data_IF_353012885685
#
_entry.id   IF_353012885685
#
_cell.length_a   1.000
_cell.length_b   1.000
_cell.length_c   1.000
_cell.angle_alpha   90.00
_cell.angle_beta   90.00
_cell.angle_gamma   90.00
#
_symmetry.space_group_name_H-M   'P 1'
#
loop_
_entity.id
_entity.type
_entity.pdbx_description
1 polymer ?
#
# COMPACT_ATOMS: atom_id res chain seq x y z
N UNK A 1 -46.69 -21.11 47.91
CA UNK A 1 -47.16 -21.38 49.18
C UNK A 1 -46.16 -21.20 50.50
N UNK A 2 -46.54 -20.01 51.14
CA UNK A 2 -45.41 -19.15 52.39
C UNK A 2 -45.72 -20.63 53.75
N UNK A 3 -44.62 -21.06 53.54
CA UNK A 3 -44.61 -21.97 55.01
C UNK A 3 -44.62 -21.41 55.71
N UNK A 4 -44.28 -20.25 56.34
CA UNK A 4 -45.16 -19.49 57.62
C UNK A 4 -46.59 -19.43 57.66
N UNK A 5 -47.38 -18.98 56.60
CA UNK A 5 -48.61 -19.29 56.75
C UNK A 5 -49.25 -20.74 57.54
N UNK A 6 -48.28 -21.75 56.66
CA UNK A 6 -49.15 -22.99 57.27
C UNK A 6 -48.47 -23.33 58.70
N UNK A 7 -47.45 -22.53 59.02
CA UNK A 7 -47.07 -23.04 60.38
C UNK A 7 -48.16 -22.06 61.46
N UNK A 8 -48.94 -20.60 61.03
CA UNK A 8 -49.68 -20.29 61.77
C UNK A 8 -50.46 -20.54 61.64
N UNK A 9 -51.14 -21.23 60.81
CA UNK A 9 -52.60 -22.06 61.00
C UNK A 9 -52.47 -23.38 61.86
N UNK A 10 -51.69 -24.12 61.67
CA UNK A 10 -51.38 -25.69 62.71
C UNK A 10 -51.23 -24.70 63.77
N UNK A 11 -50.34 -23.44 64.85
CA UNK A 11 -50.51 -23.35 65.60
C UNK A 11 -51.67 -22.66 66.23
N UNK A 12 -52.67 -21.63 65.59
CA UNK A 12 -54.24 -21.44 65.62
C UNK A 12 -55.06 -22.77 65.83
N UNK A 13 -54.94 -23.48 65.46
CA UNK A 13 -55.55 -25.01 65.37
C UNK A 13 -55.08 -25.86 67.23
N UNK A 14 -54.10 -25.73 67.40
CA UNK A 14 -53.20 -26.65 68.52
C UNK A 14 -54.26 -25.22 69.94
N UNK A 15 -54.32 -24.17 69.66
CA UNK A 15 -54.71 -23.24 70.54
C UNK A 15 -56.10 -22.93 70.84
N UNK A 16 -57.45 -23.96 70.01
CA UNK A 16 -58.43 -23.58 70.00
C UNK A 16 -59.00 -22.04 69.59
N UNK A 17 -57.87 -21.32 69.36
CA UNK A 17 -58.70 -20.00 68.76
C UNK A 17 -58.80 -19.78 67.25
N UNK A 18 -59.13 -20.97 66.38
CA UNK A 18 -60.01 -21.38 64.83
C UNK A 18 -61.37 -20.59 65.16
N UNK A 19 -61.89 -21.23 66.44
CA UNK A 19 -63.74 -21.16 67.17
C UNK A 19 -63.66 -20.04 67.41
N UNK A 20 -62.69 -18.74 67.43
CA UNK A 20 -62.95 -18.02 68.13
C UNK A 20 -63.25 -16.56 67.25
N UNK A 21 -62.84 -16.92 65.83
CA UNK A 21 -63.13 -16.11 64.97
C UNK A 21 -64.37 -16.23 64.20
N UNK A 22 -65.71 -14.75 65.23
CA UNK A 22 -66.70 -14.56 64.17
C UNK A 22 -66.54 -14.74 62.68
N UNK A 23 -67.65 -15.54 62.18
CA UNK A 23 -67.82 -15.36 60.62
C UNK A 23 -67.32 -13.99 60.39
N UNK A 24 -67.94 -12.89 60.42
CA UNK A 24 -67.96 -11.74 60.46
C UNK A 24 -66.27 -11.25 60.36
N UNK A 25 -65.62 -11.53 61.35
CA UNK A 25 -64.10 -11.58 60.95
C UNK A 25 -63.23 -12.13 59.99
N UNK A 26 -63.90 -13.57 59.64
CA UNK A 26 -63.35 -14.39 58.19
C UNK A 26 -64.02 -13.20 57.13
N UNK A 27 -65.38 -12.92 56.85
CA UNK A 27 -65.22 -12.14 56.22
C UNK A 27 -64.59 -10.95 55.63
N UNK A 28 -64.49 -9.86 56.97
CA UNK A 28 -63.74 -8.91 56.81
C UNK A 28 -62.16 -9.04 56.17
N UNK A 29 -61.44 -10.12 56.90
CA UNK A 29 -60.18 -10.75 56.36
C UNK A 29 -60.19 -10.93 54.81
N UNK A 30 -60.93 -12.04 54.84
CA UNK A 30 -61.47 -11.82 53.18
C UNK A 30 -61.30 -10.95 52.14
N UNK A 31 -62.27 -10.15 52.39
CA UNK A 31 -62.47 -8.40 51.88
C UNK A 31 -61.33 -7.58 51.60
N UNK A 32 -60.59 -7.81 52.70
CA UNK A 32 -59.01 -7.44 52.66
C UNK A 32 -58.28 -7.78 51.52
N UNK A 33 -58.07 -9.09 52.05
CA UNK A 33 -57.08 -10.59 51.19
C UNK A 33 -57.98 -9.85 49.74
N UNK A 34 -59.23 -9.95 49.05
CA UNK A 34 -59.42 -9.27 48.08
C UNK A 34 -59.22 -7.77 47.61
N UNK A 35 -59.41 -6.87 48.26
CA UNK A 35 -58.53 -5.59 47.97
C UNK A 35 -57.40 -5.66 48.10
N UNK A 36 -56.75 -6.44 48.21
CA UNK A 36 -54.90 -6.19 48.29
C UNK A 36 -55.14 -7.09 47.07
N UNK A 37 -55.52 -8.19 46.83
CA UNK A 37 -55.59 -8.92 45.37
C UNK A 37 -56.16 -7.82 44.10
N UNK A 38 -57.07 -7.36 44.51
CA UNK A 38 -57.35 -6.12 43.84
C UNK A 38 -56.11 -4.96 42.89
N UNK A 39 -55.99 -4.87 44.36
CA UNK A 39 -54.54 -3.81 43.59
C UNK A 39 -53.23 -3.69 43.08
N UNK A 40 -53.26 -5.43 43.70
CA UNK A 40 -51.83 -5.99 42.59
C UNK A 40 -52.70 -6.79 41.40
N UNK A 41 -53.84 -6.85 40.80
CA UNK A 41 -54.48 -7.38 39.65
C UNK A 41 -54.58 -6.37 38.70
N UNK A 42 -54.42 -4.79 39.18
CA UNK A 42 -54.14 -3.88 38.22
C UNK A 42 -52.79 -4.06 37.18
N UNK A 43 -51.86 -5.15 37.68
CA UNK A 43 -51.06 -5.65 36.98
C UNK A 43 -51.74 -5.52 35.55
N UNK A 44 -50.80 -4.82 34.44
CA UNK A 44 -51.61 -5.34 33.14
C UNK A 44 -50.67 -6.26 32.49
N UNK A 45 -51.76 -7.12 32.25
CA UNK A 45 -51.33 -8.58 31.57
C UNK A 45 -50.59 -8.42 30.08
N UNK A 46 -50.40 -7.76 29.88
CA UNK A 46 -48.88 -7.16 28.72
C UNK A 46 -48.10 -7.16 29.25
N UNK A 47 -47.52 -6.73 30.83
CA UNK A 47 -46.24 -6.60 31.02
C UNK A 47 -45.70 -8.14 30.96
N UNK A 48 -46.20 -9.16 31.26
CA UNK A 48 -45.47 -10.46 31.45
C UNK A 48 -45.27 -10.99 29.65
N UNK A 49 -46.46 -10.60 28.69
CA UNK A 49 -45.81 -10.60 27.31
C UNK A 49 -45.17 -9.69 26.64
N UNK A 50 -44.95 -8.43 27.45
CA UNK A 50 -43.85 -7.47 26.84
C UNK A 50 -42.01 -8.47 27.20
N UNK A 51 -42.27 -8.75 28.60
CA UNK A 51 -40.83 -9.14 29.00
C UNK A 51 -40.74 -10.71 28.31
N UNK A 52 -41.70 -11.66 28.06
CA UNK A 52 -41.10 -12.82 27.25
C UNK A 52 -40.71 -12.18 25.77
N UNK A 53 -41.37 -11.05 25.41
CA UNK A 53 -41.36 -10.96 23.88
C UNK A 53 -39.62 -10.02 23.94
N UNK A 54 -39.46 -9.33 25.25
CA UNK A 54 -38.32 -8.48 25.13
C UNK A 54 -37.27 -9.67 25.56
N UNK A 55 -37.59 -10.69 26.04
CA UNK A 55 -36.47 -11.52 26.29
C UNK A 55 -36.00 -12.22 25.13
N UNK A 56 -36.80 -13.11 24.50
CA UNK A 56 -36.34 -13.26 22.94
C UNK A 56 -36.16 -11.94 22.04
N UNK A 57 -36.31 -11.07 21.99
CA UNK A 57 -35.25 -10.04 21.11
C UNK A 57 -33.93 -9.72 22.21
N UNK A 58 -33.76 -9.81 23.13
CA UNK A 58 -32.53 -9.85 23.72
C UNK A 58 -31.42 -11.29 23.37
N UNK A 59 -31.93 -12.46 23.55
CA UNK A 59 -31.74 -13.61 23.17
C UNK A 59 -31.66 -13.63 21.24
N UNK A 60 -32.15 -12.83 20.76
CA UNK A 60 -31.88 -12.79 19.13
C UNK A 60 -30.80 -12.03 18.62
N UNK A 61 -30.84 -10.66 19.59
CA UNK A 61 -30.10 -9.38 19.05
C UNK A 61 -28.38 -10.03 19.73
N UNK A 62 -28.42 -10.95 21.35
CA UNK A 62 -27.44 -11.45 21.37
C UNK A 62 -26.46 -12.44 20.40
N UNK A 63 -27.10 -13.27 19.98
CA UNK A 63 -26.94 -14.30 19.11
C UNK A 63 -25.86 -13.77 17.66
N UNK A 64 -26.89 -12.42 16.92
CA UNK A 64 -26.70 -11.30 16.16
C UNK A 64 -25.12 -11.16 16.43
N UNK A 65 -24.69 -10.06 17.96
CA UNK A 65 -23.68 -9.81 18.09
C UNK A 65 -22.39 -10.69 18.15
N UNK A 66 -22.82 -12.39 18.68
CA UNK A 66 -21.89 -13.21 19.14
C UNK A 66 -21.15 -13.46 17.22
N UNK A 67 -22.28 -13.64 16.65
CA UNK A 67 -22.00 -13.83 14.91
C UNK A 67 -21.14 -12.93 14.12
N UNK A 68 -21.68 -12.06 14.62
CA UNK A 68 -21.02 -10.36 13.83
C UNK A 68 -19.47 -10.22 14.72
N UNK A 69 -18.91 -10.53 15.90
CA UNK A 69 -17.75 -10.66 16.16
C UNK A 69 -17.03 -12.11 15.98
N UNK A 70 -17.75 -13.12 15.77
CA UNK A 70 -16.85 -14.15 15.25
C UNK A 70 -16.53 -14.03 13.99
N UNK A 71 -17.13 -13.10 13.21
CA UNK A 71 -17.40 -12.88 11.43
C UNK A 71 -15.95 -11.84 11.42
N UNK A 72 -16.39 -10.57 12.67
CA UNK A 72 -14.67 -9.64 12.50
C UNK A 72 -13.43 -10.11 13.05
N UNK A 73 -13.68 -11.44 13.71
CA UNK A 73 -12.00 -11.69 14.44
C UNK A 73 -11.65 -12.92 13.10
N UNK A 74 -12.76 -13.07 12.18
CA UNK A 74 -12.31 -14.03 11.02
C UNK A 74 -11.81 -13.16 10.14
N UNK A 75 -12.13 -11.73 9.65
CA UNK A 75 -11.86 -11.00 9.01
C UNK A 75 -10.22 -10.53 9.22
N UNK A 76 -10.39 -9.91 10.56
CA UNK A 76 -9.33 -9.55 11.11
C UNK A 76 -7.83 -10.68 10.68
N UNK A 77 -8.36 -12.01 10.79
CA UNK A 77 -7.21 -12.93 11.03
C UNK A 77 -6.77 -12.64 9.46
N UNK A 78 -8.12 -13.29 8.05
CA UNK A 78 -7.61 -12.90 7.25
C UNK A 78 -6.69 -12.26 6.37
N UNK A 79 -7.28 -10.71 6.88
CA UNK A 79 -6.27 -9.50 6.78
C UNK A 79 -4.91 -9.71 6.85
N UNK A 80 -4.33 -10.12 8.54
CA UNK A 80 -3.54 -10.47 9.37
C UNK A 80 -2.58 -11.40 8.27
N UNK A 81 -3.05 -13.01 8.29
CA UNK A 81 -2.31 -13.56 6.89
C UNK A 81 -2.00 -13.26 5.81
N UNK A 82 -2.85 -12.57 5.20
CA UNK A 82 -2.60 -11.47 3.75
C UNK A 82 -1.26 -10.84 3.99
N UNK A 83 -1.16 -9.64 4.89
CA UNK A 83 -0.17 -9.11 5.36
C UNK A 83 0.94 -9.86 5.61
N UNK A 84 0.85 -10.63 6.72
CA UNK A 84 2.06 -11.70 7.01
C UNK A 84 3.14 -12.38 6.25
N UNK A 85 2.14 -12.79 4.19
CA UNK A 85 3.00 -12.58 3.22
C UNK A 85 2.94 -11.83 2.72
N UNK A 86 2.09 -10.91 2.65
CA UNK A 86 2.69 -9.71 1.67
C UNK A 86 3.82 -8.83 2.28
N UNK A 87 3.78 -8.50 3.26
CA UNK A 87 4.55 -7.70 3.77
C UNK A 87 6.53 -7.72 3.79
N UNK A 88 6.49 -9.15 3.79
CA UNK A 88 8.14 -9.51 3.51
C UNK A 88 8.22 -9.55 2.22
N UNK A 89 7.63 -10.20 1.18
CA UNK A 89 7.22 -9.95 -0.32
C UNK A 89 7.64 -8.35 -0.81
N UNK A 90 6.94 -7.98 -0.33
CA UNK A 90 7.29 -5.92 -0.47
C UNK A 90 8.72 -5.88 -0.03
N UNK A 91 9.10 -5.96 1.07
CA UNK A 91 10.38 -5.89 2.10
C UNK A 91 11.60 -6.29 0.70
N UNK A 92 11.58 -7.11 0.59
CA UNK A 92 12.46 -7.98 -0.13
C UNK A 92 13.01 -7.33 -1.47
N UNK A 93 11.63 -7.46 -2.56
CA UNK A 93 11.40 -6.43 -3.43
C UNK A 93 11.83 -5.16 -3.34
N UNK A 94 11.61 -4.25 -2.38
CA UNK A 94 12.22 -3.02 -2.13
C UNK A 94 13.92 -2.85 -1.52
N UNK A 95 14.19 -4.24 -0.90
CA UNK A 95 15.23 -3.95 -0.73
C UNK A 95 16.16 -4.51 -2.13
N UNK A 96 15.76 -5.31 -2.82
CA UNK A 96 16.32 -5.74 -4.34
C UNK A 96 16.54 -4.51 -5.50
N UNK A 97 15.32 -3.75 -5.40
CA UNK A 97 15.55 -2.09 -5.90
C UNK A 97 16.51 -1.73 -5.35
N UNK A 98 16.06 -1.46 -3.66
CA UNK A 98 17.60 -0.27 -3.25
C UNK A 98 18.37 -0.90 -3.35
N UNK A 99 19.17 -1.93 -3.53
CA UNK A 99 20.77 -2.53 -3.76
C UNK A 99 20.73 -1.89 -5.33
N UNK A 100 20.02 -2.09 -6.27
CA UNK A 100 20.36 -1.44 -7.71
C UNK A 100 20.60 -0.15 -7.79
N UNK A 101 19.26 0.75 -7.04
CA UNK A 101 19.13 2.11 -6.78
C UNK A 101 20.41 2.48 -5.81
N UNK A 102 21.11 2.22 -4.99
CA UNK A 102 22.16 2.69 -4.08
C UNK A 102 23.68 2.52 -4.93
N UNK A 103 23.67 1.43 -6.12
CA UNK A 103 24.63 1.30 -6.85
C UNK A 103 24.71 1.78 -8.56
N UNK A 104 23.64 2.23 -8.20
CA UNK A 104 23.27 3.28 -9.50
C UNK A 104 24.00 4.57 -9.33
N UNK A 105 23.38 4.46 -7.78
CA UNK A 105 24.02 6.83 -7.23
C UNK A 105 25.66 6.46 -6.68
N UNK A 106 26.01 5.76 -6.67
CA UNK A 106 27.46 5.23 -5.89
C UNK A 106 28.27 5.80 -6.97
N UNK A 107 27.84 5.22 -8.70
CA UNK A 107 28.60 5.31 -9.37
C UNK A 107 28.64 6.63 -10.13
N UNK A 108 27.73 7.43 -9.64
CA UNK A 108 27.49 8.82 -10.28
C UNK A 108 27.98 9.77 -8.73
N UNK A 109 29.08 9.37 -7.88
CA UNK A 109 29.67 9.63 -6.85
C UNK A 109 28.54 10.32 -6.28
N UNK A 110 27.18 9.55 -6.07
CA UNK A 110 26.21 10.04 -5.05
C UNK A 110 25.80 8.72 -4.04
N UNK A 111 24.77 9.21 -3.08
CA UNK A 111 24.28 8.18 -2.46
C UNK A 111 22.88 8.22 -1.98
N UNK A 112 22.10 6.58 -2.60
CA UNK A 112 20.69 6.84 -2.85
C UNK A 112 20.43 5.52 -1.65
N UNK A 113 19.17 5.89 -1.08
CA UNK A 113 18.52 4.96 -0.42
C UNK A 113 17.09 4.58 -0.73
N UNK A 114 16.71 3.83 -0.60
CA UNK A 114 14.83 3.59 -0.39
C UNK A 114 14.74 2.85 0.55
N UNK A 115 13.53 3.24 0.86
CA UNK A 115 12.49 2.77 2.24
C UNK A 115 11.46 2.56 2.30
N UNK A 116 11.15 1.79 3.03
CA UNK A 116 9.07 1.45 2.92
C UNK A 116 9.07 2.35 4.49
N UNK A 117 8.13 3.26 4.43
CA UNK A 117 6.94 4.15 5.26
C UNK A 117 6.47 3.39 5.57
N UNK A 118 6.22 2.25 6.75
CA UNK A 118 4.94 1.24 7.03
C UNK A 118 4.35 2.96 8.16
N UNK A 119 2.73 2.79 7.90
CA UNK A 119 1.66 3.66 8.54
C UNK A 119 0.28 2.71 8.71
N UNK A 120 -0.25 3.00 10.02
CA UNK A 120 -1.34 2.25 10.55
C UNK A 120 -2.64 2.29 9.59
N UNK A 121 -2.45 3.85 8.63
CA UNK A 121 -3.99 3.68 7.63
C UNK A 121 -2.47 3.39 6.16
N UNK A 122 -3.15 2.64 5.42
CA UNK A 122 -2.29 2.09 4.09
C UNK A 122 -2.61 2.79 3.53
N UNK A 123 -3.13 4.10 3.31
CA UNK A 123 -3.48 5.09 2.35
C UNK A 123 -1.97 5.79 2.06
N UNK A 124 -1.42 5.88 4.10
CA UNK A 124 -0.64 6.65 3.83
C UNK A 124 0.66 5.65 3.73
N UNK A 125 0.63 4.44 3.13
CA UNK A 125 2.08 3.71 3.25
C UNK A 125 1.96 4.51 1.95
N UNK A 126 4.23 4.63 2.20
CA UNK A 126 4.79 5.10 1.15
C UNK A 126 6.12 4.76 1.06
N UNK A 127 6.84 4.91 -0.45
CA UNK A 127 8.37 4.37 -0.24
C UNK A 127 9.00 5.59 -0.50
N UNK A 128 10.16 5.84 0.29
CA UNK A 128 10.44 7.11 0.58
C UNK A 128 11.79 6.77 -0.23
N UNK A 129 12.50 7.65 -1.04
CA UNK A 129 13.46 7.79 -1.62
C UNK A 129 14.37 8.71 -0.82
N UNK A 130 15.63 8.68 -0.44
CA UNK A 130 16.41 9.21 0.04
C UNK A 130 17.53 9.30 -0.79
N UNK A 131 18.08 10.66 -1.06
CA UNK A 131 19.20 10.85 -1.56
C UNK A 131 20.43 12.01 -1.25
N UNK A 132 21.26 11.42 -1.08
CA UNK A 132 22.55 12.92 -1.55
C UNK A 132 23.10 13.08 -2.31
N UNK A 133 23.75 14.25 -2.66
CA UNK A 133 24.12 14.85 -3.76
C UNK A 133 25.93 15.32 -3.13
N UNK A 134 25.95 15.25 -2.04
CA UNK A 134 27.60 16.22 -1.75
C UNK A 134 27.80 15.10 -0.66
N UNK A 135 28.93 14.89 -0.22
CA UNK A 135 29.55 14.19 0.92
C UNK A 135 29.53 14.67 2.37
N UNK A 136 29.19 16.08 2.30
CA UNK A 136 28.73 16.94 3.64
C UNK A 136 27.38 16.53 4.06
N UNK A 137 26.69 16.08 3.11
CA UNK A 137 25.07 16.10 3.15
C UNK A 137 24.49 15.05 4.20
N UNK A 138 23.35 15.46 4.70
CA UNK A 138 23.01 13.44 5.09
C UNK A 138 22.27 13.64 4.14
N UNK A 139 21.77 11.85 3.83
CA UNK A 139 20.63 11.45 3.50
C UNK A 139 19.20 12.15 3.43
N UNK A 140 18.39 12.91 2.71
CA UNK A 140 17.55 13.54 3.00
C UNK A 140 16.40 12.97 1.79
N UNK A 141 15.20 13.33 2.28
CA UNK A 141 13.87 12.96 1.63
C UNK A 141 14.01 13.62 0.02
N UNK A 142 13.71 12.72 -0.75
CA UNK A 142 13.57 13.63 -2.25
C UNK A 142 12.05 14.59 -2.53
N UNK A 143 12.22 15.70 -2.47
CA UNK A 143 10.87 16.74 -2.04
C UNK A 143 10.87 17.84 -2.94
N UNK A 144 9.97 18.17 -3.40
CA UNK A 144 10.11 19.30 -4.64
C UNK A 144 10.78 20.21 -4.43
N UNK A 145 10.85 20.88 -3.40
CA UNK A 145 10.92 22.08 -2.63
C UNK A 145 12.40 22.24 -2.17
N UNK A 146 13.27 21.35 -2.11
CA UNK A 146 14.97 21.47 -1.98
C UNK A 146 15.80 20.91 -2.89
N UNK A 147 15.37 19.88 -3.69
CA UNK A 147 16.25 19.30 -4.86
C UNK A 147 16.17 20.26 -6.08
N UNK A 148 17.41 20.40 -6.95
CA UNK A 148 17.28 20.92 -7.84
C UNK A 148 16.50 20.48 -8.88
N UNK A 149 15.79 20.75 -10.18
CA UNK A 149 14.81 20.41 -11.49
C UNK A 149 15.70 19.02 -11.97
N UNK A 150 17.50 19.64 -11.82
CA UNK A 150 17.97 18.46 -12.61
C UNK A 150 18.40 17.17 -11.73
N UNK A 151 18.67 17.73 -9.95
CA UNK A 151 19.00 16.50 -9.42
C UNK A 151 17.56 15.47 -9.49
N UNK A 152 16.55 16.13 -9.21
CA UNK A 152 15.32 15.28 -9.37
C UNK A 152 14.84 14.32 -10.44
N UNK A 153 15.27 15.29 -11.71
CA UNK A 153 15.04 14.39 -12.28
C UNK A 153 15.98 13.16 -12.82
N UNK A 154 17.64 13.46 -12.29
CA UNK A 154 18.60 12.73 -12.34
C UNK A 154 18.16 11.27 -11.40
N UNK A 155 17.51 11.47 -10.48
CA UNK A 155 16.84 10.54 -8.84
C UNK A 155 16.02 9.55 -9.84
N UNK A 156 14.79 10.38 -10.24
CA UNK A 156 13.68 9.75 -10.85
C UNK A 156 14.33 9.11 -11.98
N UNK A 157 15.06 8.94 -12.77
CA UNK A 157 15.49 8.18 -13.87
C UNK A 157 16.24 6.91 -13.24
N UNK A 158 17.28 6.98 -12.14
CA UNK A 158 17.95 6.53 -11.56
C UNK A 158 16.95 4.97 -10.57
N UNK A 159 16.07 5.83 -10.24
CA UNK A 159 14.85 4.85 -9.85
C UNK A 159 13.96 3.84 -10.62
N UNK A 160 13.38 4.57 -12.13
CA UNK A 160 12.83 3.96 -12.90
C UNK A 160 14.16 3.21 -13.78
N UNK A 161 15.48 2.69 -13.88
CA UNK A 161 16.04 2.09 -14.39
C UNK A 161 16.45 0.89 -13.18
N UNK A 162 16.34 0.93 -11.45
CA UNK A 162 16.59 0.33 -11.28
C UNK A 162 15.35 -0.90 -10.72
N UNK A 163 14.21 -0.02 -11.35
CA UNK A 163 12.78 -1.29 -11.32
C UNK A 163 12.90 -1.57 -12.85
N UNK A 164 13.28 -1.02 -13.94
CA UNK A 164 13.20 -1.87 -15.18
C UNK A 164 14.20 -2.86 -14.92
N UNK A 165 15.46 -2.71 -14.72
CA UNK A 165 16.45 -4.22 -14.23
C UNK A 165 15.78 -4.95 -13.33
N UNK A 166 15.02 -4.66 -12.38
CA UNK A 166 14.08 -5.93 -11.43
C UNK A 166 13.02 -6.43 -12.44
N UNK A 167 12.20 -5.94 -13.17
CA UNK A 167 11.13 -6.34 -13.95
C UNK A 167 11.58 -7.30 -14.83
N UNK A 168 12.60 -7.39 -15.09
CA UNK A 168 12.82 -8.15 -16.57
C UNK A 168 11.80 -8.63 -17.55
N UNK A 169 11.43 -7.14 -17.91
CA UNK A 169 10.43 -6.89 -19.40
C UNK A 169 11.37 -7.32 -20.48
N UNK A 170 10.41 -8.18 -21.71
CA UNK A 170 11.18 -8.49 -22.72
C UNK A 170 11.50 -7.56 -23.53
N UNK A 171 11.18 -6.13 -23.49
CA UNK A 171 11.64 -4.72 -24.03
C UNK A 171 11.27 -3.73 -23.24
N UNK A 172 12.07 -2.90 -23.72
CA UNK A 172 11.67 -1.39 -22.76
C UNK A 172 11.70 -0.01 -23.53
N UNK A 173 10.98 0.81 -23.88
CA UNK A 173 11.12 2.05 -24.59
C UNK A 173 11.18 3.14 -23.52
N UNK A 174 11.55 4.07 -23.37
CA UNK A 174 12.02 5.14 -23.07
C UNK A 174 12.44 6.42 -24.16
N UNK A 175 11.47 7.72 -24.13
CA UNK A 175 11.39 8.65 -24.96
C UNK A 175 11.93 10.45 -24.05
N UNK A 176 12.32 11.04 -24.47
CA UNK A 176 13.17 11.97 -23.55
C UNK A 176 13.40 12.37 -22.55
N UNK A 177 13.88 10.89 -22.32
CA UNK A 177 14.61 11.33 -20.91
C UNK A 177 15.34 12.02 -20.27
N UNK A 178 16.27 12.52 -21.30
CA UNK A 178 17.33 13.13 -21.00
C UNK A 178 17.41 14.91 -21.19
N UNK A 179 15.82 15.35 -21.29
CA UNK A 179 15.27 16.62 -21.48
C UNK A 179 15.24 16.79 -20.02
N UNK A 180 15.59 18.59 -19.73
CA UNK A 180 15.51 19.53 -18.80
C UNK A 180 16.66 19.46 -17.90
N UNK A 181 17.54 18.31 -18.17
CA UNK A 181 18.82 18.10 -17.47
C UNK A 181 20.42 18.60 -18.03
N UNK A 182 21.11 19.00 -17.35
CA UNK A 182 22.54 19.65 -17.59
C UNK A 182 23.05 18.42 -18.01
N UNK A 183 24.74 18.70 -18.71
CA UNK A 183 25.14 17.95 -19.42
C UNK A 183 26.13 17.14 -18.85
N UNK A 184 26.41 17.21 -17.67
CA UNK A 184 26.82 16.49 -16.50
C UNK A 184 25.63 14.90 -16.32
N UNK A 185 24.91 15.45 -16.18
CA UNK A 185 23.48 14.38 -15.51
C UNK A 185 22.95 13.88 -16.44
N UNK A 186 22.62 14.21 -17.79
CA UNK A 186 22.71 13.96 -19.36
C UNK A 186 23.64 12.60 -19.82
N UNK A 187 24.72 12.94 -19.15
CA UNK A 187 26.00 12.00 -19.52
C UNK A 187 26.25 10.74 -18.29
N UNK A 188 25.88 10.93 -17.03
CA UNK A 188 25.74 10.13 -15.88
C UNK A 188 24.67 9.66 -16.49
N UNK A 189 23.43 9.98 -16.82
CA UNK A 189 22.12 8.85 -16.97
C UNK A 189 22.60 7.97 -18.07
N UNK A 190 23.01 8.48 -19.12
CA UNK A 190 23.45 7.69 -20.64
C UNK A 190 24.77 6.80 -19.74
N UNK A 191 25.08 6.61 -19.09
CA UNK A 191 26.50 5.63 -18.73
C UNK A 191 26.12 5.01 -18.42
N UNK A 192 25.02 5.40 -17.44
CA UNK A 192 24.63 4.18 -16.33
C UNK A 192 23.82 3.49 -17.13
N UNK A 193 22.80 3.80 -18.16
CA UNK A 193 22.03 3.07 -19.35
C UNK A 193 22.81 2.12 -19.96
N UNK A 194 23.90 2.46 -20.69
CA UNK A 194 24.52 1.83 -21.17
C UNK A 194 25.03 0.17 -20.38
N UNK A 195 25.47 0.49 -19.07
CA UNK A 195 25.94 -0.54 -18.34
C UNK A 195 25.16 -1.92 -17.54
N UNK A 196 23.70 -1.08 -17.89
CA UNK A 196 22.45 -1.88 -17.34
C UNK A 196 21.62 -2.86 -18.51
N UNK A 197 21.91 -1.99 -19.62
CA UNK A 197 21.18 -2.51 -20.37
C UNK A 197 21.94 -2.81 -21.36
N UNK A 198 23.12 -3.09 -21.86
CA UNK A 198 23.98 -3.85 -22.52
C UNK A 198 24.64 -5.05 -22.04
N UNK A 199 24.24 -5.80 -20.78
CA UNK A 199 24.78 -6.74 -20.17
C UNK A 199 24.42 -8.09 -21.23
N UNK A 200 25.12 -9.15 -20.79
CA UNK A 200 24.70 -10.57 -21.13
C UNK A 200 23.60 -10.73 -21.74
N UNK A 201 22.86 -10.66 -20.47
CA UNK A 201 21.06 -11.24 -20.41
C UNK A 201 20.03 -10.00 -20.29
N UNK A 202 20.42 -8.90 -20.37
CA UNK A 202 19.63 -7.32 -20.87
C UNK A 202 18.48 -7.84 -21.57
N UNK A 203 17.75 -7.35 -21.53
CA UNK A 203 16.58 -7.00 -22.41
C UNK A 203 16.29 -6.22 -23.14
N UNK A 204 15.61 -6.09 -24.65
CA UNK A 204 15.93 -5.32 -25.55
C UNK A 204 15.34 -3.79 -24.86
N UNK A 205 16.30 -2.76 -25.49
CA UNK A 205 15.87 -1.52 -24.58
C UNK A 205 16.11 -0.52 -26.07
N UNK A 206 15.15 0.11 -26.32
CA UNK A 206 15.15 1.59 -27.12
C UNK A 206 14.92 2.61 -25.98
N UNK A 207 15.85 3.83 -26.71
CA UNK A 207 15.98 4.86 -26.44
C UNK A 207 16.31 5.97 -27.35
N UNK A 208 14.57 6.69 -27.17
CA UNK A 208 14.31 8.01 -28.27
C UNK A 208 15.12 9.03 -27.74
N UNK A 209 16.08 9.76 -27.99
CA UNK A 209 16.30 11.25 -27.75
C UNK A 209 16.58 12.27 -29.05
N UNK A 210 16.55 13.73 -28.86
CA UNK A 210 16.42 14.41 -29.93
C UNK A 210 18.05 14.95 -29.83
N UNK A 211 18.32 14.71 -28.56
CA UNK A 211 19.93 15.44 -28.04
C UNK A 211 20.77 14.33 -28.77
N UNK A 212 22.03 14.62 -29.36
CA UNK A 212 23.34 14.30 -29.63
C UNK A 212 24.59 14.68 -28.82
N UNK A 213 25.27 14.00 -27.41
CA UNK A 213 26.21 14.42 -26.78
C UNK A 213 26.96 14.04 -26.97
N UNK A 214 28.07 14.87 -27.73
CA UNK A 214 29.35 14.31 -28.12
C UNK A 214 30.45 13.58 -26.47
N UNK A 215 31.24 12.25 -27.00
CA UNK A 215 31.72 11.41 -25.91
C UNK A 215 30.99 10.89 -24.96
N UNK A 216 29.60 10.27 -25.69
CA UNK A 216 29.01 9.08 -24.68
C UNK A 216 29.80 8.16 -24.93
N UNK A 217 29.67 7.17 -24.00
CA UNK A 217 30.15 5.76 -23.63
C UNK A 217 29.36 4.92 -25.05
N UNK A 218 29.49 4.08 -25.70
CA UNK A 218 29.17 3.28 -26.53
C UNK A 218 29.68 2.15 -26.63
N UNK A 219 28.37 1.03 -26.40
CA UNK A 219 28.48 -0.55 -26.00
C UNK A 219 28.78 -1.07 -27.86
N UNK A 220 29.33 -2.26 -28.25
CA UNK A 220 29.26 -3.03 -28.62
C UNK A 220 27.88 -3.53 -29.61
N UNK A 221 27.01 -3.78 -28.25
CA UNK A 221 25.71 -4.21 -28.53
C UNK A 221 24.82 -3.49 -28.53
N UNK A 222 25.00 -1.62 -28.60
CA UNK A 222 24.41 -0.78 -28.85
C UNK A 222 24.06 -0.47 -30.64
N UNK A 223 22.90 -0.22 -30.72
CA UNK A 223 22.70 0.20 -32.15
C UNK A 223 22.06 1.67 -32.47
N UNK A 224 22.83 2.72 -32.94
CA UNK A 224 22.36 3.93 -33.56
C UNK A 224 21.73 3.80 -34.50
N UNK A 225 20.09 4.00 -34.26
CA UNK A 225 19.69 5.19 -35.80
C UNK A 225 19.39 6.42 -35.95
N UNK A 226 19.83 7.09 -36.45
CA UNK A 226 19.51 8.55 -36.69
C UNK A 226 18.78 8.55 -37.42
N UNK A 227 17.86 9.06 -37.19
CA UNK A 227 16.42 9.42 -37.80
C UNK A 227 16.41 10.92 -38.10
N UNK A 228 16.60 11.11 -39.42
CA UNK A 228 16.10 12.52 -40.07
C UNK A 228 15.07 12.67 -40.51
N UNK A 229 14.69 13.80 -40.27
CA UNK A 229 12.78 14.23 -40.57
C UNK A 229 12.94 15.93 -41.32
N UNK A 230 12.58 16.01 -41.94
CA UNK A 230 12.69 17.46 -42.53
C UNK A 230 12.31 17.52 -43.92
N UNK A 231 11.71 18.64 -44.50
CA UNK A 231 11.59 19.52 -45.55
C UNK A 231 12.75 19.14 -46.89
N UNK A 232 14.04 19.41 -46.04
CA UNK A 232 14.96 19.95 -47.21
C UNK A 232 16.02 18.67 -47.49
N UNK A 233 15.42 17.44 -47.30
CA UNK A 233 16.29 15.79 -47.11
C UNK A 233 16.13 15.78 -48.75
N UNK A 234 17.53 15.89 -48.98
CA UNK A 234 17.72 15.40 -50.87
C UNK A 234 16.90 14.28 -51.09
N UNK A 235 16.44 14.24 -52.20
CA UNK A 235 15.56 13.50 -53.09
C UNK A 235 16.18 12.25 -53.46
N UNK A 236 17.78 12.52 -53.60
CA UNK A 236 19.21 11.09 -53.61
C UNK A 236 18.84 10.36 -52.60
N UNK A 237 18.28 8.87 -52.66
CA UNK A 237 18.73 8.34 -51.97
C UNK A 237 20.01 7.35 -51.42
N UNK A 238 20.47 7.52 -50.52
CA UNK A 238 21.57 7.44 -49.21
C UNK A 238 22.42 8.38 -49.16
N UNK A 239 21.57 9.62 -49.83
CA UNK A 239 22.37 11.22 -49.61
C UNK A 239 22.34 11.30 -48.07
N UNK A 240 23.18 11.59 -46.87
CA UNK A 240 22.73 11.97 -46.05
C UNK A 240 22.67 10.25 -44.90
N UNK A 241 22.86 9.22 -45.65
CA UNK A 241 23.55 8.27 -44.70
C UNK A 241 24.84 8.17 -43.73
N UNK A 242 24.75 8.16 -42.43
CA UNK A 242 25.78 8.45 -41.95
C UNK A 242 27.03 7.57 -41.69
N UNK A 243 26.33 6.37 -42.24
CA UNK A 243 26.96 5.21 -42.46
C UNK A 243 28.36 5.32 -43.29
N UNK A 244 27.34 5.53 -44.67
CA UNK A 244 28.80 6.16 -45.59
C UNK A 244 29.45 7.20 -45.39
N UNK A 245 28.63 8.41 -44.23
CA UNK A 245 29.63 9.43 -44.28
C UNK A 245 30.82 9.36 -43.15
N UNK A 246 30.93 8.25 -42.18
CA UNK A 246 31.74 7.60 -41.21
C UNK A 246 32.27 6.94 -42.18
N UNK A 247 32.23 5.67 -43.06
CA UNK A 247 33.28 4.93 -43.98
C UNK A 247 34.08 6.14 -44.98
N UNK A 248 33.39 7.11 -45.41
CA UNK A 248 34.13 7.71 -46.35
C UNK A 248 35.44 8.66 -45.05
N UNK A 249 35.18 9.71 -43.92
CA UNK A 249 35.52 9.84 -42.95
C UNK A 249 37.26 8.64 -42.86
N UNK A 250 36.76 7.63 -42.22
CA UNK A 250 38.27 6.19 -42.06
C UNK A 250 38.31 6.24 -43.06
N UNK A 251 38.20 6.34 -44.53
CA UNK A 251 38.90 6.45 -45.37
C UNK A 251 40.02 7.77 -45.91
N UNK A 252 39.49 8.57 -45.14
CA UNK A 252 40.25 10.21 -45.59
C UNK A 252 41.07 10.17 -44.58
N UNK A 253 40.86 9.92 -43.38
CA UNK A 253 41.50 9.34 -41.88
C UNK A 253 43.31 8.49 -41.68
N UNK A 254 42.33 7.23 -42.16
CA UNK A 254 43.80 6.29 -42.93
C UNK A 254 44.85 6.78 -43.81
N UNK A 255 44.13 7.54 -44.95
CA UNK A 255 45.33 7.67 -46.05
C UNK A 255 46.04 9.35 -45.33
N UNK A 256 45.70 10.12 -44.68
CA UNK A 256 46.25 11.31 -43.88
C UNK A 256 47.03 10.45 -42.81
N UNK A 257 46.54 9.39 -42.12
CA UNK A 257 47.88 8.66 -41.44
C UNK A 257 49.24 7.58 -41.95
N UNK A 258 48.89 7.24 -43.40
CA UNK A 258 49.79 6.61 -44.09
C UNK A 258 50.61 7.75 -44.98
N UNK A 259 50.55 9.38 -44.81
CA UNK A 259 51.60 10.14 -45.64
C UNK A 259 52.41 10.72 -44.78
N UNK A 260 52.38 10.68 -43.59
CA UNK A 260 53.35 10.64 -42.60
C UNK A 260 53.95 9.69 -42.16
#
# INVERSE_FOLDING_TARGET
MDADFQEKFSKMEVDGSVHDRSVEQLRTDLDVQRANLDMITQTNPGVVEQYERRKHEIEALTNTLEDREKATRRLEREIKNARDRWQPALEKLVASIGKKFSAAFDRIGCAGEIRISPHDDYDKWAIDILVKFRDKEKLQLLTGQRQSGGERSLTTILYLMSLTEEARTPFSLVDEINQGMDQRAERAVHNSLVEVTCKPDSAQYFLITPKLLPDLNYHERMKVLCVNNGEWLPDTPGLGDMMRMIETFVQVRDRSSRAD
#
